data_IF_690752936842
#
_entry.id   IF_690752936842
#
_cell.length_a   1.000
_cell.length_b   1.000
_cell.length_c   1.000
_cell.angle_alpha   90.00
_cell.angle_beta   90.00
_cell.angle_gamma   90.00
#
_symmetry.space_group_name_H-M   'P 1'
#
loop_
_entity.id
_entity.type
_entity.pdbx_description
1 polymer ?
#
# COMPACT_ATOMS: atom_id res chain seq x y z
N UNK A 1 -24.78 11.44 5.15
CA UNK A 1 -23.97 10.14 3.95
C UNK A 1 -23.35 9.03 5.20
N UNK A 2 -23.11 8.03 4.78
CA UNK A 2 -22.35 6.97 5.04
C UNK A 2 -21.29 7.11 4.29
N UNK A 3 -20.13 6.16 5.01
CA UNK A 3 -19.27 5.94 4.52
C UNK A 3 -18.89 4.70 3.53
N UNK A 4 -17.70 4.99 2.64
CA UNK A 4 -17.68 4.56 1.54
C UNK A 4 -17.44 2.88 1.39
N UNK A 5 -17.47 2.26 1.14
CA UNK A 5 -16.88 0.76 0.72
C UNK A 5 -15.34 0.65 0.25
N UNK A 6 -14.68 -0.28 1.15
CA UNK A 6 -13.91 -0.63 0.79
C UNK A 6 -13.31 -2.36 0.65
N UNK A 7 -12.83 -2.31 -0.65
CA UNK A 7 -12.13 -3.51 -1.23
C UNK A 7 -10.74 -2.92 -1.58
N UNK A 8 -10.39 -5.09 -0.61
CA UNK A 8 -9.14 -4.79 0.24
C UNK A 8 -8.48 -5.91 -1.29
N UNK A 9 -7.67 -6.00 -2.06
CA UNK A 9 -6.90 -6.33 -2.62
C UNK A 9 -5.34 -6.87 -2.54
N UNK A 10 -5.05 -8.25 -1.82
CA UNK A 10 -4.44 -8.79 -1.22
C UNK A 10 -3.48 -9.80 -2.27
N UNK A 11 -2.06 -9.39 -2.64
CA UNK A 11 -0.90 -10.37 -3.16
C UNK A 11 -0.02 -10.29 -3.54
N UNK A 12 1.23 -10.71 -4.12
CA UNK A 12 2.01 -10.37 -4.86
C UNK A 12 1.87 -9.51 -6.00
N UNK A 13 3.02 -8.37 -5.91
CA UNK A 13 2.80 -7.54 -7.23
C UNK A 13 2.77 -7.82 -9.01
N UNK A 14 3.10 -9.16 -8.74
CA UNK A 14 3.00 -9.86 -10.08
C UNK A 14 1.81 -11.03 -9.98
N UNK A 15 0.88 -10.95 -9.02
CA UNK A 15 -0.76 -11.22 -8.79
C UNK A 15 -1.54 -10.51 -10.18
N UNK A 16 -1.15 -9.36 -10.41
CA UNK A 16 -2.28 -9.11 -11.26
C UNK A 16 -3.41 -7.88 -10.39
N UNK A 17 -3.11 -7.35 -9.44
CA UNK A 17 -4.12 -6.62 -8.45
C UNK A 17 -4.16 -5.49 -9.15
N UNK A 18 -3.36 -4.64 -9.62
CA UNK A 18 -3.65 -3.31 -10.82
C UNK A 18 -4.70 -3.66 -11.75
N UNK A 19 -4.38 -4.79 -12.53
CA UNK A 19 -5.23 -5.48 -13.70
C UNK A 19 -6.88 -5.37 -12.99
N UNK A 20 -6.90 -6.09 -12.00
CA UNK A 20 -8.26 -6.41 -11.39
C UNK A 20 -8.76 -5.25 -10.53
N UNK A 21 -8.15 -4.48 -10.07
CA UNK A 21 -8.87 -3.05 -9.76
C UNK A 21 -9.13 -2.21 -11.07
N UNK A 22 -8.31 -1.79 -11.99
CA UNK A 22 -8.99 -1.43 -12.88
C UNK A 22 -10.35 -1.88 -13.50
N UNK A 23 -10.40 -3.34 -14.04
CA UNK A 23 -11.79 -4.18 -14.19
C UNK A 23 -12.80 -3.40 -13.26
N UNK A 24 -12.42 -3.63 -11.98
CA UNK A 24 -13.40 -3.90 -10.61
C UNK A 24 -14.17 -1.83 -11.13
N UNK A 25 -13.30 -0.92 -11.33
CA UNK A 25 -13.65 0.59 -11.49
C UNK A 25 -14.37 0.32 -12.72
N UNK A 26 -14.43 -0.39 -13.83
CA UNK A 26 -15.35 -0.51 -14.94
C UNK A 26 -16.60 -1.48 -14.79
N UNK A 27 -16.68 -2.37 -14.11
CA UNK A 27 -17.75 -3.34 -13.92
C UNK A 27 -18.61 -2.45 -12.84
N UNK A 28 -17.74 -1.99 -11.68
CA UNK A 28 -18.85 -1.78 -10.51
C UNK A 28 -19.80 0.05 -11.03
N UNK A 29 -20.89 -0.35 -10.37
CA UNK A 29 -21.88 0.96 -10.62
C UNK A 29 -21.55 2.18 -10.62
N UNK A 30 -20.60 2.23 -8.82
CA UNK A 30 -20.62 3.17 -8.58
C UNK A 30 -18.85 3.48 -8.54
N UNK A 31 -18.59 4.92 -7.92
CA UNK A 31 -17.01 5.18 -8.63
C UNK A 31 -16.15 4.75 -7.48
N UNK A 32 -15.55 3.78 -7.80
CA UNK A 32 -14.28 3.57 -6.81
C UNK A 32 -12.88 4.28 -7.50
N UNK A 33 -11.85 4.72 -6.06
CA UNK A 33 -10.83 4.99 -6.31
C UNK A 33 -10.14 4.03 -6.26
N UNK A 34 -8.86 3.82 -6.71
CA UNK A 34 -7.84 2.86 -6.77
C UNK A 34 -6.73 3.95 -5.70
N UNK A 35 -6.13 3.04 -4.76
CA UNK A 35 -5.05 3.51 -3.74
C UNK A 35 -4.39 2.68 -3.78
N UNK A 36 -3.22 2.81 -3.90
CA UNK A 36 -2.12 1.80 -4.42
C UNK A 36 -0.61 2.35 -3.32
N UNK A 37 -0.27 1.29 -2.95
CA UNK A 37 1.00 2.00 -2.33
C UNK A 37 2.19 2.32 -3.14
N UNK A 38 2.66 2.21 -4.35
CA UNK A 38 3.01 3.02 -5.17
C UNK A 38 3.03 4.36 -5.66
N UNK A 39 1.44 4.82 -5.65
CA UNK A 39 1.37 6.22 -5.62
C UNK A 39 2.15 7.00 -3.85
N UNK A 40 1.97 6.51 -3.17
CA UNK A 40 2.67 6.82 -1.70
C UNK A 40 4.14 7.01 -1.96
N UNK A 41 4.74 6.14 -2.79
CA UNK A 41 5.91 5.73 -2.96
C UNK A 41 6.86 6.78 -4.30
N UNK A 42 5.54 6.69 -4.80
CA UNK A 42 6.15 7.68 -5.80
C UNK A 42 6.09 9.31 -5.43
N UNK A 43 5.41 9.58 -4.32
CA UNK A 43 4.97 11.40 -4.16
C UNK A 43 5.99 10.83 -2.60
N UNK A 44 7.00 10.28 -2.09
CA UNK A 44 8.31 10.35 -1.40
C UNK A 44 9.14 10.99 -2.33
N UNK A 45 9.98 12.51 -1.06
CA UNK A 45 11.18 12.77 -2.07
C UNK A 45 12.48 11.60 -2.82
N UNK A 46 12.95 12.00 -3.41
CA UNK A 46 13.52 11.12 -4.18
C UNK A 46 14.88 10.36 -3.33
N UNK A 47 15.43 10.97 -2.58
CA UNK A 47 16.59 10.79 -1.68
C UNK A 47 15.76 9.72 -0.65
N UNK A 48 14.84 9.45 -0.71
CA UNK A 48 14.17 8.80 0.71
C UNK A 48 13.19 7.41 -0.31
N UNK A 49 13.75 7.51 -1.70
CA UNK A 49 13.24 5.78 -2.38
C UNK A 49 14.86 5.56 -2.90
N UNK A 50 15.33 4.80 -2.19
CA UNK A 50 16.24 3.89 -1.67
C UNK A 50 16.79 2.81 -3.18
N UNK A 51 17.88 2.44 -3.39
CA UNK A 51 18.17 1.50 -4.26
C UNK A 51 19.15 1.19 -3.66
N UNK A 52 19.03 -0.14 -3.06
CA UNK A 52 20.08 -0.64 -2.08
C UNK A 52 21.29 0.09 -1.14
N UNK A 53 20.25 0.87 -0.66
CA UNK A 53 21.01 1.99 -0.10
C UNK A 53 21.03 1.66 1.40
N UNK A 54 22.75 2.05 1.69
CA UNK A 54 22.88 1.40 3.45
C UNK A 54 22.66 2.16 4.67
N UNK A 55 22.64 1.15 5.70
CA UNK A 55 21.95 1.48 6.59
C UNK A 55 22.61 2.82 7.01
N UNK A 56 21.62 4.14 7.96
CA UNK A 56 21.58 5.20 7.86
C UNK A 56 21.26 6.58 6.88
N UNK A 57 21.68 5.82 5.76
CA UNK A 57 21.45 6.81 4.29
C UNK A 57 19.71 7.11 4.22
N UNK A 58 19.09 8.45 4.08
CA UNK A 58 17.92 8.79 3.86
C UNK A 58 17.24 7.89 2.80
N UNK A 59 18.00 6.51 1.78
CA UNK A 59 16.95 5.41 0.93
C UNK A 59 16.69 4.81 2.14
N UNK A 60 17.43 4.10 2.82
CA UNK A 60 17.51 3.33 3.77
C UNK A 60 16.07 3.31 4.92
N UNK A 61 15.85 4.85 4.95
CA UNK A 61 15.33 5.18 5.99
C UNK A 61 13.72 5.69 5.49
N UNK A 62 13.18 5.34 4.01
CA UNK A 62 12.23 5.32 3.44
C UNK A 62 11.58 3.91 2.89
N UNK A 63 12.00 4.09 1.56
CA UNK A 63 11.47 2.76 1.11
C UNK A 63 12.51 2.31 0.33
N UNK A 64 13.34 1.14 0.51
CA UNK A 64 14.32 0.63 -0.02
C UNK A 64 14.44 -0.49 -0.54
N UNK A 65 14.37 -0.42 -2.10
CA UNK A 65 14.43 -1.57 -2.83
C UNK A 65 15.98 -2.25 -2.75
N UNK A 66 15.99 -3.62 -2.19
CA UNK A 66 17.32 -4.69 -2.05
C UNK A 66 17.24 -5.61 -2.78
N UNK A 67 18.64 -5.86 -3.44
CA UNK A 67 18.46 -7.10 -4.46
C UNK A 67 18.71 -8.39 -3.15
N UNK A 68 18.14 -9.21 -3.20
CA UNK A 68 18.95 -10.27 -2.31
C UNK A 68 18.69 -12.19 -3.16
N UNK A 69 19.21 -12.89 -2.27
CA UNK A 69 19.48 -13.97 -3.14
C UNK A 69 18.22 -14.94 -1.96
N UNK A 70 17.58 -15.69 -2.28
CA UNK A 70 16.68 -16.55 -1.84
C UNK A 70 16.57 -17.65 -2.75
N UNK A 71 16.89 -18.53 -2.49
CA UNK A 71 17.20 -20.37 -3.12
C UNK A 71 18.09 -20.37 -4.01
N UNK A 72 18.79 -19.46 -3.74
CA UNK A 72 20.25 -18.94 -5.65
C UNK A 72 19.49 -18.19 -6.65
N UNK A 73 18.47 -17.99 -6.13
CA UNK A 73 17.97 -16.62 -7.25
C UNK A 73 17.99 -15.38 -6.79
N UNK A 74 18.14 -14.29 -7.64
CA UNK A 74 18.24 -13.19 -7.28
C UNK A 74 16.52 -12.69 -7.02
N UNK A 75 15.98 -11.92 -6.24
CA UNK A 75 14.86 -11.56 -5.90
C UNK A 75 14.93 -10.20 -4.67
N UNK A 76 13.92 -8.91 -5.20
CA UNK A 76 13.96 -7.85 -5.18
C UNK A 76 13.25 -8.17 -3.31
N UNK A 77 13.73 -7.18 -2.47
CA UNK A 77 12.73 -7.13 -1.34
C UNK A 77 13.00 -5.60 -0.73
N UNK A 78 11.95 -5.48 -0.08
CA UNK A 78 11.57 -3.72 0.02
C UNK A 78 11.76 -4.26 1.57
N UNK A 79 12.66 -2.87 1.78
CA UNK A 79 12.84 -2.51 3.07
C UNK A 79 12.27 -0.94 3.38
N UNK A 80 11.66 -0.96 4.02
CA UNK A 80 11.05 0.14 4.91
C UNK A 80 11.89 0.15 6.48
N UNK A 81 12.32 1.61 6.15
CA UNK A 81 12.81 2.53 7.71
C UNK A 81 11.87 3.07 8.45
N UNK A 82 12.22 4.37 8.83
CA UNK A 82 11.68 5.05 10.02
C UNK A 82 10.86 5.68 9.09
N UNK A 83 11.26 6.50 8.59
CA UNK A 83 10.25 7.18 7.39
C UNK A 83 9.20 6.71 6.79
N UNK A 84 9.78 5.36 6.24
CA UNK A 84 8.91 4.44 5.43
C UNK A 84 7.79 4.46 6.09
N UNK A 85 8.06 3.87 7.26
CA UNK A 85 6.60 2.99 8.53
C UNK A 85 5.35 4.06 8.58
N UNK A 86 6.54 5.57 8.61
CA UNK A 86 5.76 6.65 8.85
C UNK A 86 4.70 7.03 7.86
N UNK A 87 5.26 6.68 6.62
CA UNK A 87 4.44 6.90 5.49
C UNK A 87 3.18 6.01 5.01
N UNK A 88 3.63 4.74 5.51
CA UNK A 88 2.36 3.64 5.29
C UNK A 88 1.50 3.67 6.44
N UNK A 89 1.96 4.41 7.77
CA UNK A 89 1.12 4.53 8.76
C UNK A 89 0.35 5.60 8.58
N UNK A 90 0.58 6.71 7.86
CA UNK A 90 -0.32 7.77 7.60
C UNK A 90 -1.14 7.46 6.19
N UNK A 91 -0.57 6.69 4.86
CA UNK A 91 -1.49 6.09 3.79
C UNK A 91 -2.83 5.41 4.93
N UNK A 92 -2.87 4.42 5.56
CA UNK A 92 -3.92 4.10 6.09
C UNK A 92 -4.79 4.55 6.53
N UNK A 93 -4.39 5.67 7.62
CA UNK A 93 -5.36 6.73 7.87
C UNK A 93 -5.69 7.43 6.94
N UNK A 94 -5.05 7.94 5.81
CA UNK A 94 -5.47 8.60 4.43
C UNK A 94 -6.91 7.78 3.85
N UNK A 95 -6.38 6.18 4.10
CA UNK A 95 -7.54 5.98 2.83
C UNK A 95 -8.43 6.10 3.54
N UNK A 96 -8.50 5.34 5.39
CA UNK A 96 -9.58 5.82 6.41
C UNK A 96 -10.72 7.22 6.24
N UNK A 97 -10.00 8.24 6.26
CA UNK A 97 -10.66 9.22 6.25
C UNK A 97 -10.96 9.71 4.39
N UNK A 98 -10.91 9.34 3.76
CA UNK A 98 -10.55 8.97 2.51
C UNK A 98 -12.23 8.54 1.91
N UNK A 99 -12.01 7.38 2.84
CA UNK A 99 -13.73 6.49 2.71
C UNK A 99 -14.76 6.70 3.34
N UNK A 100 -14.36 7.57 4.82
CA UNK A 100 -15.25 8.62 5.54
C UNK A 100 -16.14 9.31 5.10
N UNK A 101 -16.01 10.17 4.24
CA UNK A 101 -15.88 11.18 3.34
C UNK A 101 -16.94 10.61 2.63
N UNK A 102 -17.15 9.35 2.24
CA UNK A 102 -18.42 8.61 1.16
C UNK A 102 -17.87 8.13 0.14
N UNK A 103 -16.35 7.93 -0.53
CA UNK A 103 -15.78 7.91 -1.06
C UNK A 103 -15.43 6.17 -1.27
N UNK A 104 -15.73 5.29 -2.18
CA UNK A 104 -15.51 4.45 -2.03
C UNK A 104 -14.15 3.81 -2.80
N UNK A 105 -13.41 2.65 -2.11
CA UNK A 105 -11.89 2.66 -2.03
C UNK A 105 -11.31 1.24 -3.01
N UNK A 106 -11.07 0.95 -3.64
CA UNK A 106 -9.94 -0.52 -3.79
C UNK A 106 -8.67 -0.14 -3.41
N UNK A 107 -8.34 -0.88 -2.74
CA UNK A 107 -6.98 -0.74 -2.12
C UNK A 107 -5.88 -2.00 -2.12
N UNK A 108 -4.84 -1.12 -3.22
CA UNK A 108 -3.95 -2.19 -3.57
C UNK A 108 -2.78 -2.15 -2.86
N UNK A 109 -2.43 -3.02 -2.21
CA UNK A 109 -1.33 -2.97 -1.47
C UNK A 109 -0.82 -4.20 -0.91
N UNK A 110 0.47 -4.46 -0.63
CA UNK A 110 1.38 -5.45 -0.18
C UNK A 110 1.55 -5.50 1.04
N UNK A 111 1.00 -6.56 1.73
CA UNK A 111 1.00 -7.03 3.30
C UNK A 111 2.63 -7.86 3.29
N UNK A 112 3.70 -6.55 3.52
CA UNK A 112 5.23 -7.58 3.82
C UNK A 112 5.30 -8.09 5.17
N UNK A 113 3.76 -7.38 6.17
CA UNK A 113 4.61 -7.93 7.83
C UNK A 113 2.79 -8.15 8.04
N UNK A 114 2.43 -9.05 9.28
CA UNK A 114 1.11 -9.59 9.84
C UNK A 114 1.18 -8.44 10.51
N UNK A 115 1.43 -7.37 11.21
CA UNK A 115 1.06 -5.68 11.75
C UNK A 115 0.53 -5.10 10.42
N UNK A 116 0.78 -4.75 9.28
CA UNK A 116 0.27 -3.97 8.70
C UNK A 116 -1.26 -4.78 8.35
N UNK A 117 -1.49 -5.56 8.51
CA UNK A 117 -2.77 -6.34 8.27
C UNK A 117 -3.24 -5.50 9.81
N UNK A 118 -3.34 -6.28 10.51
CA UNK A 118 -3.84 -5.58 11.93
C UNK A 118 -3.79 -4.36 12.08
N UNK A 119 -2.89 -3.58 11.27
CA UNK A 119 -3.34 -1.42 11.33
C UNK A 119 -4.33 -1.15 10.38
N UNK A 120 -4.20 -1.97 9.15
CA UNK A 120 -5.33 -1.89 8.29
C UNK A 120 -6.54 -2.37 9.35
N UNK A 121 -6.85 -3.23 9.86
CA UNK A 121 -7.65 -3.68 10.84
C UNK A 121 -8.37 -2.49 11.64
N UNK A 122 -7.24 -1.90 12.57
CA UNK A 122 -7.78 -0.66 13.30
C UNK A 122 -8.37 0.32 12.53
N UNK A 123 -7.34 1.04 11.58
CA UNK A 123 -7.66 2.08 10.71
C UNK A 123 -9.16 2.16 10.24
N UNK A 124 -9.81 0.64 9.84
CA UNK A 124 -10.82 0.73 8.55
C UNK A 124 -11.71 0.15 9.81
N UNK A 125 -11.88 0.17 11.24
CA UNK A 125 -12.64 -0.75 12.01
C UNK A 125 -14.06 -0.52 11.51
N UNK A 126 -13.96 1.09 11.33
CA UNK A 126 -16.02 1.70 11.38
C UNK A 126 -15.91 1.27 9.71
N UNK A 127 -15.40 1.07 9.02
CA UNK A 127 -16.00 0.40 7.39
C UNK A 127 -16.04 -0.72 7.16
N UNK A 128 -16.99 -0.62 6.02
CA UNK A 128 -17.09 -2.00 5.53
C UNK A 128 -16.01 -2.24 4.18
N UNK A 129 -14.96 -3.45 4.76
CA UNK A 129 -14.35 -3.89 3.75
C UNK A 129 -14.94 -5.24 3.54
N UNK A 130 -14.51 -5.79 1.94
CA UNK A 130 -14.55 -6.59 1.76
C UNK A 130 -13.17 -7.72 0.81
N UNK A 131 -12.57 -8.25 1.37
CA UNK A 131 -11.55 -9.13 0.98
C UNK A 131 -11.74 -9.63 -0.35
#
# INVERSE_FOLDING_TARGET
MGAGNVIFLNGSSSAGKTTIATMLQQLLPDPYQHIALDQFRDGMPGRFRGLNSPEGAPGARGLNVVPTQREGQLVTRIAFGDHGEQVLRGMRRAIAAFAREGNHVIIDDLLFRPEYLHDYALALEDLDVWL
#
